data_IF_405839133815
#
_entry.id   IF_405839133815
#
_cell.length_a   1.000
_cell.length_b   1.000
_cell.length_c   1.000
_cell.angle_alpha   90.00
_cell.angle_beta   90.00
_cell.angle_gamma   90.00
#
_symmetry.space_group_name_H-M   'P 1'
#
loop_
_entity.id
_entity.type
_entity.pdbx_description
1 polymer ?
#
# COMPACT_ATOMS: atom_id res chain seq x y z
N UNK A 1 7.52 5.23 16.22
CA UNK A 1 8.08 4.43 16.21
C UNK A 1 7.35 3.71 15.52
N UNK A 2 7.30 3.36 14.14
CA UNK A 2 6.30 2.86 13.72
C UNK A 2 6.57 1.91 12.92
N UNK A 3 6.55 0.20 12.86
CA UNK A 3 7.28 -0.65 11.88
C UNK A 3 6.38 0.00 10.83
N UNK A 4 6.64 -0.66 9.95
CA UNK A 4 6.23 -1.17 8.44
C UNK A 4 6.07 -2.41 8.16
N UNK A 5 4.55 -3.00 8.41
CA UNK A 5 5.02 -4.62 7.87
C UNK A 5 4.62 -4.44 6.26
N UNK A 6 5.45 -5.42 6.08
CA UNK A 6 5.12 -6.89 4.61
C UNK A 6 4.16 -7.65 4.56
N UNK A 7 3.09 -7.47 3.61
CA UNK A 7 1.64 -8.73 3.91
C UNK A 7 1.74 -9.29 2.52
N UNK A 8 2.13 -10.50 2.19
CA UNK A 8 2.02 -11.01 1.24
C UNK A 8 0.63 -12.35 1.12
N UNK A 9 -0.23 -12.14 0.31
CA UNK A 9 -1.47 -12.75 0.35
C UNK A 9 -1.90 -13.77 -0.27
N UNK A 10 -2.46 -14.82 0.17
CA UNK A 10 -3.50 -15.63 -0.49
C UNK A 10 -4.47 -15.79 0.52
N UNK A 11 -5.57 -15.48 0.47
CA UNK A 11 -6.64 -15.72 1.60
C UNK A 11 -7.02 -15.74 2.89
N UNK A 12 -8.22 -15.91 3.38
CA UNK A 12 -8.21 -15.20 5.19
C UNK A 12 -8.33 -15.55 6.12
N UNK A 13 -7.78 -15.02 7.32
CA UNK A 13 -8.61 -15.23 8.22
C UNK A 13 -7.72 -14.22 9.79
N UNK A 14 -8.15 -13.78 10.56
CA UNK A 14 -7.96 -12.52 11.35
C UNK A 14 -6.82 -13.27 13.06
N UNK A 15 -5.87 -12.31 12.81
CA UNK A 15 -5.11 -11.89 13.95
C UNK A 15 -5.30 -12.92 15.49
N UNK A 16 -4.26 -14.12 15.27
CA UNK A 16 -3.59 -14.41 16.73
C UNK A 16 -2.44 -15.27 16.13
N UNK A 17 -1.25 -14.92 15.73
CA UNK A 17 -0.15 -15.47 15.05
C UNK A 17 -0.58 -15.65 13.76
N UNK A 18 -0.36 -15.04 12.70
CA UNK A 18 -1.13 -14.68 11.61
C UNK A 18 -0.10 -15.69 10.87
N UNK A 19 -0.04 -17.06 10.82
CA UNK A 19 0.47 -18.41 10.11
C UNK A 19 -0.81 -18.74 9.37
N UNK A 20 -1.96 -17.92 8.99
CA UNK A 20 -2.81 -18.43 7.50
C UNK A 20 -1.69 -19.02 6.47
N UNK A 21 -1.88 -20.56 6.41
CA UNK A 21 -1.41 -20.77 4.94
C UNK A 21 -1.38 -20.04 3.93
N UNK A 22 -0.27 -20.03 3.15
CA UNK A 22 -0.70 -18.52 2.22
C UNK A 22 0.01 -16.98 2.48
N UNK A 23 0.26 -16.84 4.02
CA UNK A 23 0.96 -15.33 4.04
C UNK A 23 1.53 -15.29 5.07
N UNK A 24 2.72 -15.02 4.76
CA UNK A 24 4.10 -14.49 5.56
C UNK A 24 3.99 -12.84 5.63
N UNK A 25 4.52 -12.31 7.02
CA UNK A 25 4.76 -11.28 7.49
C UNK A 25 5.99 -10.97 7.98
N UNK A 26 6.66 -10.03 7.66
CA UNK A 26 7.73 -9.24 8.32
C UNK A 26 7.25 -8.05 9.15
N UNK A 27 8.33 -7.44 10.14
CA UNK A 27 8.17 -6.23 10.46
C UNK A 27 9.60 -5.52 9.91
N UNK A 28 9.65 -4.41 9.49
CA UNK A 28 10.74 -3.50 8.72
C UNK A 28 11.02 -2.54 9.69
N UNK A 29 12.13 -2.66 10.23
CA UNK A 29 12.84 -1.26 10.70
C UNK A 29 12.97 -0.09 9.42
N UNK A 30 12.92 1.36 10.26
CA UNK A 30 12.21 2.35 9.45
C UNK A 30 13.71 2.77 9.06
N UNK A 31 14.87 2.05 8.11
CA UNK A 31 16.03 2.09 7.45
C UNK A 31 16.21 1.58 6.46
N UNK A 32 16.88 2.74 5.37
CA UNK A 32 16.94 2.25 4.09
C UNK A 32 17.51 0.76 3.26
N UNK A 33 18.61 0.89 3.95
CA UNK A 33 19.58 -0.10 4.33
C UNK A 33 19.08 -1.61 4.39
N UNK A 34 17.86 -1.51 5.88
CA UNK A 34 16.96 -2.91 5.86
C UNK A 34 16.30 -2.72 4.82
N UNK A 35 15.82 -1.84 4.34
CA UNK A 35 14.29 -1.81 3.32
C UNK A 35 15.24 -2.73 2.12
N UNK A 36 16.35 -1.74 1.58
CA UNK A 36 17.43 -2.09 0.23
C UNK A 36 17.48 -3.60 1.00
N UNK A 37 17.68 -4.47 1.86
CA UNK A 37 18.61 -5.93 2.01
C UNK A 37 17.31 -7.21 2.16
N UNK A 38 16.20 -6.32 3.21
CA UNK A 38 15.38 -7.14 3.50
C UNK A 38 14.13 -7.07 2.45
N UNK A 39 13.43 -6.66 1.75
CA UNK A 39 12.83 -6.97 0.89
C UNK A 39 13.39 -7.97 -0.62
N UNK A 40 14.17 -8.04 -1.09
CA UNK A 40 14.71 -8.77 -1.89
C UNK A 40 14.79 -10.29 -1.44
N UNK A 41 15.08 -10.37 -0.27
CA UNK A 41 15.69 -11.56 0.62
C UNK A 41 14.38 -11.71 1.25
N UNK A 42 13.58 -11.36 1.56
CA UNK A 42 11.78 -12.05 1.65
C UNK A 42 11.27 -12.59 0.12
N UNK A 43 11.81 -12.07 -1.26
CA UNK A 43 11.03 -11.71 -2.17
C UNK A 43 11.45 -13.54 -2.87
N UNK A 44 12.98 -13.33 -2.55
CA UNK A 44 13.94 -14.66 -2.98
C UNK A 44 13.50 -15.67 -1.86
N UNK A 45 12.96 -15.79 -0.67
CA UNK A 45 12.76 -16.63 0.27
C UNK A 45 11.45 -17.43 -0.17
N UNK A 46 10.69 -16.18 -0.56
CA UNK A 46 9.38 -16.84 -0.14
C UNK A 46 8.35 -16.66 -1.64
N UNK A 47 9.09 -16.07 -2.83
CA UNK A 47 8.47 -15.91 -4.08
C UNK A 47 6.97 -15.58 -4.26
N UNK A 48 6.77 -14.43 -3.50
CA UNK A 48 4.68 -14.68 -3.08
C UNK A 48 4.58 -13.83 -4.44
N UNK A 49 3.40 -14.04 -4.62
CA UNK A 49 2.46 -13.48 -6.04
C UNK A 49 2.56 -11.81 -5.56
N UNK A 50 2.08 -11.64 -4.80
CA UNK A 50 1.56 -10.32 -4.15
C UNK A 50 2.55 -9.68 -3.02
N UNK A 51 2.85 -8.53 -3.05
CA UNK A 51 3.44 -7.65 -2.22
C UNK A 51 3.05 -7.05 -1.34
N UNK A 52 2.34 -6.60 -0.45
CA UNK A 52 1.71 -5.28 -0.23
C UNK A 52 2.25 -4.82 1.16
N UNK A 53 2.73 -3.62 0.99
CA UNK A 53 3.32 -2.65 2.32
C UNK A 53 2.29 -2.22 3.25
N UNK A 54 2.43 -1.91 4.35
CA UNK A 54 1.54 -0.96 4.95
C UNK A 54 2.62 -0.16 5.86
N UNK A 55 2.28 0.95 5.93
CA UNK A 55 3.06 2.06 6.76
C UNK A 55 1.94 2.96 7.52
N UNK A 56 2.71 3.84 8.57
CA UNK A 56 1.43 4.90 8.79
C UNK A 56 2.01 6.08 8.12
N UNK A 57 0.64 6.69 8.13
CA UNK A 57 1.10 8.65 7.24
C UNK A 57 0.22 9.08 9.12
N UNK A 58 0.98 9.65 9.61
CA UNK A 58 1.15 10.71 10.90
C UNK A 58 0.39 11.88 10.03
N UNK A 59 -1.12 12.13 10.61
CA UNK A 59 -1.81 13.02 9.79
C UNK A 59 -2.95 12.87 9.19
N UNK A 60 -2.38 11.99 8.45
CA UNK A 60 -3.70 11.34 7.80
C UNK A 60 -4.72 10.78 8.09
N UNK A 61 -6.33 11.22 8.07
CA UNK A 61 -7.76 10.76 8.42
C UNK A 61 -8.05 9.80 7.50
N UNK A 62 -7.69 8.80 7.04
CA UNK A 62 -7.73 8.30 5.62
C UNK A 62 -6.83 7.57 5.53
N UNK A 63 -6.91 6.25 4.91
CA UNK A 63 -6.46 5.11 4.69
C UNK A 63 -6.57 4.88 2.97
N UNK A 64 -5.02 4.78 2.68
CA UNK A 64 -4.68 5.53 1.28
C UNK A 64 -3.66 4.12 0.87
N UNK A 65 -4.15 4.30 -0.70
CA UNK A 65 -3.30 3.08 -2.07
C UNK A 65 -2.54 3.92 -2.29
N UNK A 66 -1.25 3.84 -2.17
CA UNK A 66 -0.06 4.51 -3.14
C UNK A 66 0.24 3.63 -4.80
N UNK A 67 0.06 4.69 -5.67
CA UNK A 67 -0.04 4.11 -7.27
C UNK A 67 1.18 4.25 -8.02
N UNK A 68 1.91 4.52 -7.66
CA UNK A 68 3.34 5.41 -8.18
C UNK A 68 4.98 5.37 -7.39
N UNK A 69 5.59 4.83 -7.59
CA UNK A 69 6.90 5.31 -6.72
C UNK A 69 7.93 6.19 -7.76
N UNK A 70 8.53 6.72 -6.97
CA UNK A 70 9.53 7.36 -7.51
C UNK A 70 11.28 6.87 -7.20
N UNK A 71 12.12 6.79 -8.62
CA UNK A 71 13.03 6.32 -8.22
C UNK A 71 13.95 7.40 -7.06
N UNK A 72 14.15 8.77 -7.15
CA UNK A 72 14.77 9.99 -6.95
C UNK A 72 14.29 10.85 -5.58
N UNK A 73 15.30 11.22 -4.75
CA UNK A 73 14.96 12.61 -4.01
C UNK A 73 14.43 11.82 -2.73
N UNK A 74 15.31 10.65 -2.00
CA UNK A 74 15.17 10.49 -0.75
C UNK A 74 15.78 10.91 -0.17
N UNK A 75 16.03 11.95 0.33
CA UNK A 75 16.63 13.20 1.18
C UNK A 75 16.43 13.24 2.97
N UNK A 76 15.43 12.35 3.05
CA UNK A 76 14.87 12.04 4.58
C UNK A 76 15.65 11.26 5.31
N UNK A 77 16.44 11.39 6.48
CA UNK A 77 17.42 10.92 6.88
C UNK A 77 16.53 9.51 7.51
N UNK A 78 16.56 8.01 7.67
CA UNK A 78 16.31 7.72 8.51
C UNK A 78 16.57 7.00 10.06
N UNK A 79 15.99 6.14 10.67
CA UNK A 79 16.58 5.97 11.85
C UNK A 79 17.89 6.08 12.28
N UNK A 80 18.52 5.79 11.08
CA UNK A 80 20.45 5.54 11.49
C UNK A 80 21.04 6.51 10.92
N UNK A 81 20.26 7.47 10.81
CA UNK A 81 20.99 8.80 9.94
C UNK A 81 21.34 8.84 8.48
N UNK A 82 21.00 8.13 7.88
CA UNK A 82 21.40 8.21 6.40
C UNK A 82 20.09 8.17 5.45
N UNK A 83 20.46 8.93 4.46
CA UNK A 83 19.44 8.90 3.58
C UNK A 83 19.73 7.75 2.40
N UNK A 84 18.13 7.47 1.49
CA UNK A 84 18.05 7.13 0.13
C UNK A 84 19.23 6.50 -0.69
N UNK A 85 20.01 7.79 -0.47
CA UNK A 85 20.73 7.79 -2.17
C UNK A 85 21.55 6.40 -2.38
N UNK A 86 22.08 6.48 -1.77
CA UNK A 86 23.32 4.85 -1.88
C UNK A 86 22.82 3.73 -1.57
N UNK A 87 21.49 3.27 -1.05
CA UNK A 87 20.91 1.92 -0.83
C UNK A 87 19.80 1.91 -1.82
N UNK A 88 19.34 2.71 -2.94
CA UNK A 88 18.63 2.91 -3.69
C UNK A 88 18.48 3.47 -4.91
N UNK A 89 18.74 4.78 -4.45
CA UNK A 89 18.71 6.22 -6.19
C UNK A 89 20.16 6.03 -7.12
N UNK A 90 21.02 5.58 -6.13
CA UNK A 90 22.84 5.04 -7.49
C UNK A 90 22.58 3.78 -7.46
N UNK A 91 21.89 2.49 -6.84
CA UNK A 91 21.77 1.26 -7.68
C UNK A 91 20.72 1.23 -8.74
N UNK A 92 19.40 1.70 -8.11
CA UNK A 92 18.61 1.79 -9.08
C UNK A 92 18.59 2.65 -10.62
N UNK A 93 19.69 3.70 -10.92
CA UNK A 93 20.28 4.28 -11.34
C UNK A 93 21.27 3.43 -12.35
N UNK A 94 21.92 2.56 -11.50
CA UNK A 94 23.23 1.40 -12.22
C UNK A 94 22.16 0.12 -12.89
N UNK A 95 21.02 -0.03 -12.24
CA UNK A 95 20.38 -0.97 -12.83
C UNK A 95 19.66 -1.05 -14.22
N UNK A 96 19.22 0.53 -14.71
CA UNK A 96 18.99 1.04 -15.52
C UNK A 96 17.39 1.34 -15.16
N UNK A 97 16.99 1.32 -13.71
CA UNK A 97 15.36 1.42 -13.51
C UNK A 97 14.74 2.43 -14.15
N UNK A 98 13.85 3.09 -14.15
CA UNK A 98 13.12 4.52 -14.32
C UNK A 98 12.92 4.92 -13.40
N UNK A 99 12.98 6.33 -13.55
CA UNK A 99 12.61 7.18 -12.79
C UNK A 99 11.23 7.12 -12.22
N UNK A 100 10.31 6.73 -12.37
CA UNK A 100 8.89 6.28 -11.91
C UNK A 100 8.54 5.09 -12.43
N UNK A 101 7.94 4.12 -11.44
CA UNK A 101 7.25 2.82 -11.70
C UNK A 101 5.99 3.03 -10.74
N UNK A 102 4.99 2.12 -11.47
CA UNK A 102 3.72 2.18 -11.13
C UNK A 102 3.16 1.04 -10.60
N UNK A 103 2.07 0.84 -10.00
CA UNK A 103 1.59 -0.59 -9.63
C UNK A 103 0.86 -1.18 -10.85
N UNK A 104 0.21 -2.30 -11.10
CA UNK A 104 -0.13 -3.00 -12.72
C UNK A 104 -2.16 -3.24 -12.46
N UNK A 105 -2.08 -2.94 -11.03
CA UNK A 105 -3.49 -3.14 -11.04
C UNK A 105 -4.61 -2.29 -11.57
N UNK A 106 -6.15 -2.41 -11.67
CA UNK A 106 -6.61 -1.49 -12.51
C UNK A 106 -6.92 -0.25 -10.96
N UNK A 107 -6.11 0.88 -11.28
CA UNK A 107 -6.76 2.12 -9.85
C UNK A 107 -8.37 2.31 -9.68
N UNK A 108 -8.98 2.39 -10.40
CA UNK A 108 -10.44 2.76 -10.58
C UNK A 108 -11.54 1.69 -10.13
N UNK A 109 -11.04 0.13 -10.67
CA UNK A 109 -12.13 -0.91 -10.03
C UNK A 109 -11.50 -1.10 -8.68
N UNK A 110 -10.03 -1.36 -8.08
CA UNK A 110 -9.97 -1.94 -6.91
C UNK A 110 -10.11 -0.68 -5.80
N UNK A 111 -10.09 0.87 -6.17
CA UNK A 111 -10.66 1.96 -5.45
C UNK A 111 -12.89 1.73 -5.50
N UNK A 112 -13.16 1.36 -6.50
CA UNK A 112 -14.81 0.92 -6.68
C UNK A 112 -14.58 -0.49 -5.36
N UNK A 113 -14.30 -1.28 -5.79
CA UNK A 113 -14.20 -2.22 -5.10
C UNK A 113 -14.23 -2.14 -3.23
N UNK A 114 -13.05 -1.41 -3.28
CA UNK A 114 -12.52 -1.58 -1.73
C UNK A 114 -13.29 -0.53 -1.07
N UNK A 115 -14.03 0.71 -2.10
CA UNK A 115 -15.43 1.26 -0.80
C UNK A 115 -15.95 0.89 -0.82
N UNK A 116 -16.51 0.00 -1.83
CA UNK A 116 -17.93 -1.08 -1.60
C UNK A 116 -18.09 -1.90 -0.55
N UNK A 117 -16.83 -2.30 -0.35
CA UNK A 117 -16.59 -3.52 0.54
C UNK A 117 -16.52 -3.18 2.20
N UNK A 118 -15.84 -2.05 2.08
CA UNK A 118 -15.68 -1.05 3.50
C UNK A 118 -16.65 -0.50 3.97
N UNK A 119 -18.14 -0.17 3.25
CA UNK A 119 -18.64 0.61 2.87
C UNK A 119 -19.73 -0.76 3.30
N UNK A 120 -20.02 -1.82 3.32
CA UNK A 120 -20.93 -3.15 3.20
C UNK A 120 -20.53 -3.42 4.59
N UNK A 121 -19.06 -3.40 4.74
CA UNK A 121 -18.74 -4.09 6.13
C UNK A 121 -19.25 -3.01 7.10
N UNK A 122 -19.00 -2.04 7.54
CA UNK A 122 -19.45 -1.08 8.24
C UNK A 122 -20.61 -0.93 8.74
N UNK A 123 -21.40 -0.74 7.37
CA UNK A 123 -23.37 -1.00 7.84
C UNK A 123 -23.75 -2.36 8.13
N UNK A 124 -22.86 -3.19 7.71
CA UNK A 124 -23.69 -4.35 8.71
C UNK A 124 -23.23 -4.20 9.42
N UNK A 125 -21.88 -3.90 9.87
CA UNK A 125 -21.36 -3.92 11.90
C UNK A 125 -22.68 -2.83 12.59
N UNK A 126 -23.44 -1.88 11.86
CA UNK A 126 -23.74 -0.64 12.19
C UNK A 126 -22.90 0.48 12.51
N UNK A 127 -21.79 0.45 12.14
CA UNK A 127 -20.60 1.39 12.41
C UNK A 127 -20.95 3.04 11.85
N UNK A 128 -21.97 2.86 10.46
CA UNK A 128 -22.56 3.92 9.83
C UNK A 128 -23.86 3.88 9.95
N UNK A 129 -24.28 4.75 9.89
CA UNK A 129 -25.96 4.81 9.75
C UNK A 129 -25.89 5.06 8.34
N UNK A 130 -27.11 3.43 8.15
CA UNK A 130 -28.03 4.08 6.71
C UNK A 130 -28.24 5.10 6.39
N UNK A 131 -28.11 5.85 5.37
CA UNK A 131 -28.83 7.20 4.85
C UNK A 131 -30.32 6.98 4.76
N UNK A 132 -30.91 6.47 6.03
CA UNK A 132 -32.34 6.68 6.43
C UNK A 132 -32.59 7.72 7.11
N UNK A 133 -33.90 8.47 6.84
CA UNK A 133 -34.20 10.46 7.75
C UNK A 133 -33.75 9.91 9.44
N UNK A 134 -32.52 10.97 9.37
CA UNK A 134 -32.03 11.35 10.57
C UNK A 134 -33.34 11.54 12.15
N UNK A 135 -33.13 10.89 12.83
CA UNK A 135 -33.89 11.25 14.31
C UNK A 135 -32.79 13.14 14.61
N UNK A 136 -33.59 14.28 14.75
CA UNK A 136 -33.30 14.81 15.43
C UNK A 136 -32.78 14.80 16.22
N UNK A 137 -31.42 15.17 16.28
CA UNK A 137 -30.20 16.00 17.59
C UNK A 137 -31.60 16.04 18.85
N UNK A 138 -30.85 15.51 20.43
CA UNK A 138 -29.92 15.38 20.87
C UNK A 138 -29.95 14.27 21.59
N UNK A 139 -29.50 12.77 21.28
CA UNK A 139 -28.49 11.55 22.31
C UNK A 139 -27.68 10.86 21.37
N UNK A 140 -26.46 11.48 21.40
CA UNK A 140 -25.25 11.11 20.85
C UNK A 140 -24.19 10.96 21.78
N UNK A 141 -23.96 9.98 23.03
CA UNK A 141 -23.01 9.48 23.94
C UNK A 141 -21.90 9.99 23.19
N UNK A 142 -20.80 10.37 23.83
CA UNK A 142 -19.24 11.08 23.59
C UNK A 142 -18.62 10.07 23.12
N UNK A 143 -18.86 8.55 23.27
CA UNK A 143 -18.49 7.40 23.22
C UNK A 143 -18.47 6.90 21.64
N UNK A 144 -19.52 7.85 21.33
CA UNK A 144 -19.79 7.54 19.64
C UNK A 144 -19.59 8.53 18.76
N UNK A 145 -18.70 9.06 18.95
CA UNK A 145 -17.78 10.32 18.39
C UNK A 145 -17.09 10.08 16.94
N UNK A 146 -16.80 8.82 17.43
CA UNK A 146 -15.43 7.99 16.51
C UNK A 146 -16.59 6.94 15.05
N UNK A 147 -17.73 7.35 15.24
CA UNK A 147 -18.31 6.57 13.90
C UNK A 147 -18.48 6.99 12.45
N UNK A 148 -17.32 8.01 12.42
CA UNK A 148 -17.13 8.66 10.75
C UNK A 148 -17.07 6.92 10.29
N UNK A 149 -16.97 6.81 8.83
CA UNK A 149 -17.17 6.31 8.34
C UNK A 149 -15.61 6.02 7.31
N UNK A 150 -15.00 5.06 7.41
CA UNK A 150 -13.75 4.76 6.90
C UNK A 150 -13.52 5.27 5.65
N UNK A 151 -12.64 6.23 5.63
CA UNK A 151 -12.27 7.02 4.22
C UNK A 151 -11.06 6.29 3.48
N UNK A 152 -11.32 5.82 2.40
CA UNK A 152 -9.71 4.96 1.41
C UNK A 152 -10.03 6.07 0.12
N UNK A 153 -8.71 6.50 -0.07
CA UNK A 153 -8.29 7.02 -1.43
C UNK A 153 -7.06 6.25 -2.09
N UNK A 154 -6.93 7.24 -3.25
CA UNK A 154 -5.83 6.58 -4.01
C UNK A 154 -4.36 7.83 -3.61
N UNK A 155 -3.28 7.90 -3.95
CA UNK A 155 -2.07 8.60 -4.22
C UNK A 155 -1.35 8.52 -4.99
N UNK A 156 -0.77 9.16 -5.51
CA UNK A 156 -0.03 9.48 -6.49
C UNK A 156 1.75 9.63 -5.36
N UNK A 157 1.99 10.11 -4.57
CA UNK A 157 2.71 10.62 -3.36
C UNK A 157 3.10 10.08 -2.01
N UNK A 158 3.58 8.81 -2.03
CA UNK A 158 3.73 8.17 -0.97
C UNK A 158 5.04 8.69 0.10
N UNK A 159 5.78 10.13 -0.18
CA UNK A 159 6.17 10.97 0.63
C UNK A 159 7.51 11.27 0.79
N UNK A 160 8.28 10.36 -0.23
CA UNK A 160 9.52 10.45 -0.15
C UNK A 160 10.82 9.92 0.59
N UNK A 161 9.97 8.92 1.74
CA UNK A 161 10.52 8.56 2.85
C UNK A 161 10.76 6.99 1.98
N UNK A 162 11.09 6.26 3.51
CA UNK A 162 10.85 5.15 3.55
C UNK A 162 9.48 4.04 2.94
N UNK A 163 8.19 4.63 2.82
CA UNK A 163 7.11 4.04 2.78
C UNK A 163 6.95 4.25 1.04
N UNK A 164 7.82 5.30 0.36
CA UNK A 164 7.63 5.22 -0.74
C UNK A 164 8.75 4.84 -1.91
N UNK A 165 10.31 4.57 -0.50
CA UNK A 165 11.25 3.43 -1.13
C UNK A 165 10.93 2.08 -0.99
N UNK A 166 9.92 1.65 -0.13
CA UNK A 166 9.81 0.08 -0.02
C UNK A 166 9.16 -0.28 -1.21
N UNK A 167 8.29 1.14 -1.59
CA UNK A 167 7.17 0.37 -3.02
C UNK A 167 8.34 0.63 -4.41
N UNK A 168 9.25 1.36 -4.29
CA UNK A 168 10.27 1.16 -4.95
C UNK A 168 11.11 -0.01 -5.42
N UNK A 169 11.59 -0.16 -4.22
CA UNK A 169 12.19 -1.62 -4.08
C UNK A 169 11.26 -2.72 -4.24
N UNK A 170 10.42 -3.03 -4.38
CA UNK A 170 9.52 -4.40 -4.48
C UNK A 170 9.01 -3.75 -5.93
N UNK A 171 8.59 -2.53 -6.78
CA UNK A 171 8.44 -2.31 -8.02
C UNK A 171 10.09 -2.79 -8.97
N UNK A 172 10.87 -2.45 -8.79
CA UNK A 172 11.96 -2.07 -9.41
C UNK A 172 12.27 -3.78 -9.45
N UNK A 173 12.33 -4.68 -7.98
CA UNK A 173 12.60 -6.50 -8.37
C UNK A 173 11.53 -6.62 -9.57
N UNK A 174 10.50 -6.63 -8.92
CA UNK A 174 9.45 -7.13 -10.11
C UNK A 174 9.77 -6.75 -11.79
N UNK A 175 10.05 -5.53 -11.89
CA UNK A 175 10.20 -4.75 -13.24
C UNK A 175 11.67 -6.01 -13.52
N UNK A 176 12.26 -6.62 -12.72
CA UNK A 176 14.22 -6.55 -13.20
C UNK A 176 13.52 -8.29 -13.29
N UNK A 177 12.54 -9.06 -12.36
CA UNK A 177 12.47 -10.51 -13.40
C UNK A 177 11.69 -10.48 -14.59
N UNK A 178 11.20 -9.38 -15.06
CA UNK A 178 9.96 -9.29 -15.83
C UNK A 178 11.00 -9.59 -17.19
N UNK A 179 12.15 -8.23 -16.82
CA UNK A 179 13.44 -7.94 -18.04
C UNK A 179 13.97 -9.21 -18.38
N UNK A 180 14.54 -10.04 -17.10
CA UNK A 180 15.55 -11.46 -17.19
C UNK A 180 14.62 -12.32 -17.95
N UNK A 181 13.15 -12.71 -17.69
CA UNK A 181 12.77 -13.20 -18.57
C UNK A 181 12.70 -13.09 -20.33
N UNK A 182 12.58 -11.85 -20.46
CA UNK A 182 12.37 -11.15 -21.55
C UNK A 182 13.38 -11.46 -22.30
N UNK A 183 15.13 -11.52 -21.76
CA UNK A 183 16.24 -12.21 -22.29
C UNK A 183 16.62 -12.85 -22.63
N UNK A 184 15.49 -13.55 -21.80
CA UNK A 184 15.81 -15.26 -21.86
C UNK A 184 15.16 -16.57 -22.86
N UNK A 185 14.04 -15.01 -23.15
CA UNK A 185 13.33 -15.74 -24.09
C UNK A 185 12.36 -16.58 -23.72
N UNK A 186 12.07 -16.56 -22.65
CA UNK A 186 10.96 -16.78 -21.85
C UNK A 186 9.41 -16.47 -22.28
N UNK A 187 8.55 -17.44 -22.87
CA UNK A 187 6.98 -16.78 -22.75
C UNK A 187 6.52 -15.73 -21.85
N UNK A 188 6.41 -14.20 -22.18
CA UNK A 188 5.87 -13.40 -21.33
C UNK A 188 3.88 -13.60 -21.71
N UNK A 189 3.56 -14.47 -20.87
CA UNK A 189 2.10 -14.27 -20.56
C UNK A 189 2.17 -13.40 -19.95
N UNK A 190 1.43 -11.70 -20.83
CA UNK A 190 0.88 -10.74 -19.35
C UNK A 190 0.21 -11.39 -18.91
N UNK A 191 -0.52 -12.25 -18.47
CA UNK A 191 -1.65 -13.01 -17.61
C UNK A 191 -0.82 -13.19 -16.39
N UNK A 192 0.36 -13.91 -16.66
CA UNK A 192 1.39 -14.17 -15.39
C UNK A 192 2.39 -13.42 -15.42
N UNK A 193 2.36 -12.47 -15.73
CA UNK A 193 3.17 -11.09 -14.83
C UNK A 193 2.81 -10.63 -13.60
N UNK A 194 3.89 -10.97 -13.31
CA UNK A 194 3.88 -10.04 -11.60
C UNK A 194 4.50 -8.58 -11.36
N UNK A 195 4.85 -8.12 -12.64
CA UNK A 195 5.26 -6.74 -12.66
C UNK A 195 4.51 -5.65 -11.68
N UNK A 196 3.68 -5.45 -11.46
CA UNK A 196 2.92 -4.51 -11.32
C UNK A 196 2.10 -4.96 -9.84
N UNK A 197 2.06 -6.77 -9.77
CA UNK A 197 1.54 -6.86 -8.14
C UNK A 197 2.18 -6.81 -6.93
N UNK A 198 2.31 -5.14 -6.58
CA UNK A 198 2.41 -4.65 -5.53
C UNK A 198 1.64 -3.81 -4.88
N UNK A 199 1.63 -3.23 -3.55
CA UNK A 199 0.67 -2.05 -2.84
C UNK A 199 1.37 -1.97 -1.84
N UNK A 200 1.60 -0.53 -1.87
CA UNK A 200 1.29 0.10 -0.31
C UNK A 200 0.26 1.09 0.10
N UNK A 201 -0.17 0.15 1.60
CA UNK A 201 -1.37 0.65 2.32
C UNK A 201 -0.50 1.99 3.11
N UNK A 202 -0.99 3.29 2.94
CA UNK A 202 -0.81 3.88 4.30
C UNK A 202 -2.08 3.99 5.20
N UNK A 203 -1.80 3.85 6.65
CA UNK A 203 -2.89 4.10 7.24
C UNK A 203 -2.96 5.23 8.22
N UNK A 204 -4.17 5.21 8.80
CA UNK A 204 -3.76 7.13 10.01
C UNK A 204 -3.30 6.29 11.17
N UNK A 205 -2.82 7.48 11.99
CA UNK A 205 -1.84 7.16 13.01
C UNK A 205 -2.49 6.59 14.42
N UNK A 206 -4.03 6.17 14.69
CA UNK A 206 -4.98 5.63 15.13
C UNK A 206 -4.10 4.47 15.91
N UNK A 207 -4.07 3.95 17.17
CA UNK A 207 -3.29 3.47 17.76
C UNK A 207 -4.25 2.29 18.63
N UNK A 208 -5.34 2.90 18.93
CA UNK A 208 -6.64 2.24 20.65
C UNK A 208 -6.76 1.17 19.71
N UNK A 209 -7.42 0.28 20.45
CA UNK A 209 -7.89 -1.12 20.07
C UNK A 209 -9.01 -1.08 18.94
N UNK A 210 -9.84 0.05 18.99
CA UNK A 210 -10.81 0.05 17.60
C UNK A 210 -10.39 0.37 16.72
N UNK A 211 -9.14 1.78 16.45
CA UNK A 211 -8.42 2.01 15.58
C UNK A 211 -7.33 0.79 14.59
N UNK A 212 -7.22 -0.01 15.19
CA UNK A 212 -6.43 -1.09 14.68
C UNK A 212 -7.66 -2.35 14.64
N UNK A 213 -8.39 -2.09 14.64
CA UNK A 213 -9.32 -3.09 14.37
C UNK A 213 -10.24 -2.92 13.23
N UNK A 214 -10.53 -1.34 13.32
CA UNK A 214 -10.98 -0.80 12.26
C UNK A 214 -9.72 -0.56 10.95
N UNK A 215 -8.39 -0.31 10.98
CA UNK A 215 -7.41 -0.67 10.30
C UNK A 215 -7.31 -2.43 9.39
N UNK A 216 -7.43 -3.18 9.99
CA UNK A 216 -7.56 -4.52 9.73
C UNK A 216 -8.67 -4.90 8.90
N UNK A 217 -9.87 -4.40 9.33
CA UNK A 217 -11.11 -4.55 8.58
C UNK A 217 -10.84 -3.35 6.91
N UNK A 218 -10.36 -2.13 6.69
CA UNK A 218 -9.78 -1.42 5.51
C UNK A 218 -8.67 -2.34 4.97
N UNK A 219 -7.89 -2.99 5.55
CA UNK A 219 -6.72 -3.24 5.27
C UNK A 219 -7.03 -4.73 4.65
N UNK A 220 -7.58 -5.47 5.25
CA UNK A 220 -8.17 -7.09 4.06
C UNK A 220 -8.93 -6.67 3.10
N UNK A 221 -9.63 -5.25 3.34
CA UNK A 221 -11.24 -5.03 1.95
C UNK A 221 -10.25 -4.47 0.58
N UNK A 222 -8.26 -3.81 1.39
CA UNK A 222 -7.96 -3.23 0.15
C UNK A 222 -7.17 -4.38 -0.44
N UNK A 223 -6.85 -5.53 0.33
CA UNK A 223 -5.81 -6.40 -0.25
C UNK A 223 -6.68 -7.17 -1.35
N UNK A 224 -8.07 -7.92 -0.50
CA UNK A 224 -9.16 -8.50 -1.68
C UNK A 224 -9.47 -8.53 -2.77
N UNK A 225 -9.85 -6.50 -3.14
CA UNK A 225 -9.86 -5.71 -3.89
C UNK A 225 -8.53 -5.77 -4.90
N UNK A 226 -7.73 -5.90 -4.30
CA UNK A 226 -6.00 -5.90 -5.60
C UNK A 226 -6.05 -6.76 -5.80
N UNK A 227 -6.33 -8.12 -5.45
CA UNK A 227 -6.13 -9.54 -5.93
C UNK A 227 -7.14 -9.88 -6.60
N UNK A 228 -8.87 -9.45 -6.24
CA UNK A 228 -10.07 -9.78 -6.99
C UNK A 228 -9.80 -8.49 -8.77
N UNK A 229 -8.97 -7.75 -8.76
CA UNK A 229 -9.27 -6.49 -9.34
C UNK A 229 -7.83 -7.24 -10.63
N UNK A 230 -6.80 -8.07 -10.09
CA UNK A 230 -6.09 -8.51 -10.98
C UNK A 230 -6.21 -9.90 -11.46
N UNK A 231 -6.81 -10.34 -10.76
CA UNK A 231 -7.32 -12.07 -10.92
C UNK A 231 -8.75 -12.22 -12.16
N UNK A 232 -9.35 -11.23 -12.22
CA UNK A 232 -10.51 -11.10 -13.25
C UNK A 232 -10.14 -10.38 -14.29
N UNK A 233 -8.69 -9.99 -14.20
CA UNK A 233 -7.67 -9.58 -15.53
C UNK A 233 -8.08 -7.91 -15.81
N UNK A 234 -8.97 -6.92 -14.41
CA UNK A 234 -9.05 -5.68 -14.74
C UNK A 234 -7.42 -5.26 -14.37
N UNK A 235 -6.45 -5.03 -15.28
CA UNK A 235 -4.92 -4.66 -14.93
C UNK A 235 -5.18 -3.01 -15.91
N UNK A 236 -3.73 -2.45 -15.46
CA UNK A 236 -3.55 -1.31 -16.08
C UNK A 236 -2.86 -1.77 -17.86
N UNK A 237 -3.36 -0.93 -18.36
CA UNK A 237 -3.06 -1.08 -19.96
C UNK A 237 -2.06 -0.28 -19.94
N UNK A 238 -0.69 -0.70 -20.57
CA UNK A 238 0.28 0.55 -21.00
C UNK A 238 -0.40 1.07 -22.18
N UNK A 239 -0.82 2.45 -21.91
CA UNK A 239 -1.08 3.69 -22.46
C UNK A 239 -2.63 4.20 -21.99
N UNK A 240 -3.19 3.60 -21.05
CA UNK A 240 -3.99 4.33 -20.50
C UNK A 240 -3.82 5.51 -19.28
N UNK A 241 -3.69 6.42 -20.03
CA UNK A 241 -3.42 7.74 -19.22
C UNK A 241 -4.72 7.91 -17.64
N UNK A 242 -4.54 7.66 -16.60
CA UNK A 242 -6.12 7.34 -15.70
C UNK A 242 -6.33 9.00 -15.96
N UNK A 243 -7.99 8.89 -16.12
CA UNK A 243 -8.52 10.05 -16.21
C UNK A 243 -9.28 10.14 -14.79
N UNK A 244 -8.24 10.35 -13.70
CA UNK A 244 -8.71 10.77 -12.43
C UNK A 244 -7.79 11.97 -12.12
N UNK A 245 -8.09 13.01 -12.74
CA UNK A 245 -7.51 14.59 -12.15
C UNK A 245 -8.43 15.18 -10.71
N UNK A 246 -7.51 14.34 -9.75
CA UNK A 246 -7.75 14.59 -8.57
C UNK A 246 -6.96 15.75 -7.98
N UNK A 247 -6.85 16.75 -7.78
CA UNK A 247 -5.90 17.59 -7.18
C UNK A 247 -5.09 16.62 -6.37
N UNK A 248 -4.11 16.36 -6.58
CA UNK A 248 -2.62 16.39 -5.35
C UNK A 248 -2.90 17.02 -4.44
N UNK A 249 -2.83 16.83 -3.36
CA UNK A 249 -2.93 17.49 -1.96
C UNK A 249 -1.66 17.66 -1.78
N UNK A 250 -1.33 19.03 -1.89
CA UNK A 250 0.31 19.87 -1.43
C UNK A 250 0.70 19.25 -0.08
N UNK A 251 1.48 18.24 0.20
CA UNK A 251 1.88 17.93 1.46
C UNK A 251 2.76 19.04 1.83
N UNK A 252 1.93 19.89 2.90
CA UNK A 252 2.71 21.26 3.64
C UNK A 252 4.07 19.91 4.37
N UNK A 253 5.22 20.26 4.32
CA UNK A 253 6.27 19.88 4.73
C UNK A 253 6.38 20.07 6.25
N UNK A 254 5.87 19.75 7.11
CA UNK A 254 5.74 19.30 8.78
C UNK A 254 7.23 18.93 8.78
N UNK A 255 8.89 19.53 8.93
CA UNK A 255 10.10 18.73 9.47
C UNK A 255 9.50 18.82 10.56
N UNK A 256 9.38 17.37 11.16
CA UNK A 256 9.69 16.63 12.46
C UNK A 256 11.04 16.50 13.03
N UNK A 257 11.38 18.15 13.89
CA UNK A 257 12.27 18.26 14.54
C UNK A 257 12.35 16.96 15.92
N UNK A 258 12.60 16.51 16.35
CA UNK A 258 12.50 15.34 17.45
C UNK A 258 13.16 16.20 18.63
#
# INVERSE_FOLDING_TARGET
>A
MGDAGVVALEDLALSAEVTAPGLDHETMRVAYATAASLIPSLIQQHDPDYIVHIGMAAGREHYTLETIAHRDDYKIKDVDERDGWKEGEYVWKKEGIPGLLQVGWDEADVLARWQKEVDGVETAMGLVDNEGAFPAWPLMAPQLRNTRKSLVRLSRDAGRFLCEFSLMVSLSRRSLEERQKEREGLPTDWRESREGKVAFLHVPGGFLPQDVARGVRVAEAAIRSIVASWEEGYRRHPGGQSKAGGEGGRWDGVVWKA
#
